data_IF_735877898663
#
_entry.id   IF_735877898663
#
_cell.length_a   1.000
_cell.length_b   1.000
_cell.length_c   1.000
_cell.angle_alpha   90.00
_cell.angle_beta   90.00
_cell.angle_gamma   90.00
#
_symmetry.space_group_name_H-M   'P 1'
#
loop_
_entity.id
_entity.type
_entity.pdbx_description
1 polymer ?
#
# COMPACT_ATOMS: atom_id res chain seq x y z
N UNK A 1 9.55 -20.35 37.86
CA UNK A 1 10.10 -18.38 37.73
C UNK A 1 10.33 -17.93 36.13
N UNK A 2 9.07 -17.63 34.85
CA UNK A 2 9.43 -17.79 33.96
C UNK A 2 9.83 -16.37 33.60
N UNK A 3 10.88 -15.94 33.07
CA UNK A 3 11.11 -14.58 32.55
C UNK A 3 10.30 -13.92 31.19
N UNK A 4 9.53 -13.36 31.58
CA UNK A 4 8.78 -12.53 30.79
C UNK A 4 10.07 -11.48 30.07
N UNK A 5 10.76 -12.45 28.86
CA UNK A 5 11.37 -11.66 27.85
C UNK A 5 10.15 -10.65 27.07
N UNK A 6 9.92 -9.55 27.97
CA UNK A 6 9.47 -9.12 27.08
C UNK A 6 10.09 -9.06 25.44
N UNK A 7 9.35 -9.25 24.67
CA UNK A 7 9.80 -9.09 22.64
C UNK A 7 9.86 -7.77 22.58
N UNK A 8 10.39 -6.82 23.01
CA UNK A 8 10.67 -5.36 22.58
C UNK A 8 10.95 -5.66 21.48
N UNK A 9 9.93 -5.66 20.22
CA UNK A 9 10.37 -5.03 19.05
C UNK A 9 11.00 -3.94 19.14
N UNK A 10 12.47 -3.66 19.03
CA UNK A 10 13.58 -2.56 19.17
C UNK A 10 12.35 -1.14 18.65
N UNK A 11 12.02 -0.10 19.30
CA UNK A 11 11.90 1.07 19.13
C UNK A 11 12.86 1.72 17.68
N UNK A 12 14.50 1.11 18.23
CA UNK A 12 15.11 0.89 17.17
C UNK A 12 15.23 0.86 15.95
N UNK A 13 14.37 -0.15 15.79
CA UNK A 13 13.93 -0.73 14.32
C UNK A 13 13.33 0.37 13.54
N UNK A 14 12.17 0.96 14.34
CA UNK A 14 11.49 2.09 13.85
C UNK A 14 12.34 3.06 13.49
N UNK A 15 13.21 3.61 14.30
CA UNK A 15 14.43 4.50 14.30
C UNK A 15 15.19 4.43 12.67
N UNK A 16 14.87 3.53 12.00
CA UNK A 16 16.16 3.34 11.28
C UNK A 16 15.33 3.62 9.70
N UNK A 17 16.32 4.54 9.45
CA UNK A 17 15.75 5.37 8.39
C UNK A 17 15.77 4.28 7.12
N UNK A 18 14.91 4.28 6.01
CA UNK A 18 14.35 3.36 4.91
C UNK A 18 15.88 3.92 3.97
N UNK A 19 17.11 3.42 4.41
CA UNK A 19 17.98 3.05 3.69
C UNK A 19 18.43 2.71 2.22
N UNK A 20 17.40 1.36 2.11
CA UNK A 20 17.44 0.52 0.83
C UNK A 20 16.84 1.52 -0.22
N UNK A 21 15.48 2.40 0.39
CA UNK A 21 14.68 2.90 -0.09
C UNK A 21 15.19 4.73 -1.04
N UNK A 22 16.25 4.84 0.17
CA UNK A 22 16.76 6.09 -0.31
C UNK A 22 18.08 6.36 -1.74
N UNK A 23 18.58 5.02 -1.09
CA UNK A 23 20.03 4.44 -1.84
C UNK A 23 19.32 3.89 -3.38
N UNK A 24 17.59 3.50 -3.51
CA UNK A 24 17.19 3.04 -5.06
C UNK A 24 16.82 4.53 -5.66
N UNK A 25 16.43 5.66 -4.78
CA UNK A 25 15.77 6.72 -5.17
C UNK A 25 17.04 7.69 -5.78
N UNK A 26 18.41 7.42 -4.97
CA UNK A 26 19.47 8.11 -5.33
C UNK A 26 20.01 7.47 -6.48
N UNK A 27 19.88 6.31 -6.70
CA UNK A 27 20.94 5.87 -8.07
C UNK A 27 19.84 6.31 -9.33
N UNK A 28 18.46 5.93 -8.87
CA UNK A 28 17.63 6.85 -9.94
C UNK A 28 18.27 8.36 -10.17
N UNK A 29 18.11 9.21 -9.32
CA UNK A 29 18.40 10.57 -9.35
C UNK A 29 20.07 10.78 -10.29
N UNK A 30 20.77 10.29 -9.90
CA UNK A 30 22.27 9.89 -10.97
C UNK A 30 21.70 9.35 -11.91
N UNK A 31 21.33 8.40 -12.21
CA UNK A 31 20.83 7.71 -13.31
C UNK A 31 19.81 8.74 -14.51
N UNK A 32 19.32 9.70 -13.78
CA UNK A 32 18.76 10.68 -14.82
C UNK A 32 19.67 11.73 -15.11
N UNK A 33 21.02 12.31 -14.04
CA UNK A 33 21.62 13.13 -14.66
C UNK A 33 23.02 12.63 -15.32
N UNK A 34 23.58 11.31 -15.21
CA UNK A 34 24.23 10.71 -15.92
C UNK A 34 23.67 10.88 -17.36
N UNK A 35 22.38 10.30 -17.81
CA UNK A 35 21.53 10.56 -19.02
C UNK A 35 21.51 11.69 -19.50
N UNK A 36 20.99 12.85 -18.91
CA UNK A 36 21.10 14.03 -19.36
C UNK A 36 22.68 14.53 -19.77
N UNK A 37 23.83 14.35 -18.84
CA UNK A 37 25.33 14.47 -19.51
C UNK A 37 25.37 13.78 -20.50
N UNK A 38 25.56 12.76 -20.73
CA UNK A 38 25.71 11.89 -21.86
C UNK A 38 25.14 11.97 -22.88
N UNK A 39 24.19 12.95 -22.74
CA UNK A 39 23.43 13.00 -23.95
C UNK A 39 23.46 14.70 -24.60
N UNK A 40 24.11 15.66 -24.25
CA UNK A 40 24.76 16.99 -24.02
C UNK A 40 25.58 17.03 -24.97
N UNK A 41 25.71 18.04 -26.30
CA UNK A 41 26.20 17.77 -27.07
C UNK A 41 26.24 17.10 -28.06
N UNK A 42 25.73 15.96 -28.06
CA UNK A 42 25.80 14.76 -28.98
C UNK A 42 25.31 15.31 -30.36
N UNK A 43 26.56 15.27 -31.44
CA UNK A 43 26.69 15.36 -32.69
C UNK A 43 24.99 14.99 -33.57
N UNK A 44 24.51 15.79 -34.55
CA UNK A 44 23.34 15.02 -35.26
C UNK A 44 23.92 14.40 -36.56
N UNK A 45 23.48 13.08 -36.66
CA UNK A 45 23.91 12.30 -38.14
C UNK A 45 22.43 12.85 -38.91
N UNK A 46 22.53 13.30 -39.93
CA UNK A 46 21.04 13.48 -40.73
C UNK A 46 20.85 12.13 -41.79
N UNK A 47 19.97 11.70 -41.55
CA UNK A 47 19.52 10.59 -42.39
C UNK A 47 18.25 10.75 -42.79
N UNK A 48 18.48 9.78 -43.90
CA UNK A 48 16.81 9.89 -45.38
C UNK A 48 16.86 8.22 -45.25
N UNK A 49 15.61 7.72 -44.47
CA UNK A 49 14.94 6.28 -44.74
C UNK A 49 16.40 5.62 -44.29
N UNK A 50 17.35 5.94 -43.71
CA UNK A 50 18.78 4.82 -42.57
C UNK A 50 19.59 5.05 -43.60
N UNK A 51 19.35 6.08 -44.50
CA UNK A 51 21.14 6.73 -45.35
C UNK A 51 21.60 8.14 -44.79
N UNK A 52 22.61 7.96 -44.27
CA UNK A 52 23.35 9.33 -44.10
C UNK A 52 23.37 10.38 -45.64
N UNK A 53 22.55 11.84 -45.04
CA UNK A 53 22.52 12.96 -45.88
C UNK A 53 23.59 13.82 -45.85
N UNK A 54 24.61 14.39 -46.98
CA UNK A 54 25.17 15.43 -46.74
C UNK A 54 24.53 16.81 -47.04
N UNK A 55 25.36 17.94 -47.10
CA UNK A 55 24.39 19.42 -47.34
C UNK A 55 24.07 19.35 -48.79
N UNK A 56 23.26 20.09 -48.79
CA UNK A 56 22.87 20.37 -49.86
C UNK A 56 21.65 19.10 -51.00
N UNK A 57 21.66 18.19 -50.15
CA UNK A 57 20.89 16.84 -50.53
C UNK A 57 18.88 17.58 -49.76
N UNK A 58 18.33 16.16 -50.71
CA UNK A 58 17.25 16.35 -50.53
C UNK A 58 16.66 15.01 -50.24
N UNK A 59 15.41 14.80 -49.08
CA UNK A 59 14.50 13.38 -48.95
C UNK A 59 13.47 13.57 -49.28
N UNK A 60 13.01 12.55 -50.46
CA UNK A 60 11.63 12.21 -50.47
C UNK A 60 11.21 10.93 -49.44
N UNK A 61 9.89 11.43 -48.86
CA UNK A 61 9.57 10.67 -47.98
C UNK A 61 7.78 10.48 -48.94
N UNK A 62 7.58 9.09 -49.13
CA UNK A 62 5.95 8.80 -49.21
C UNK A 62 4.93 8.69 -47.87
N UNK A 63 4.04 9.52 -48.13
CA UNK A 63 2.74 9.13 -47.02
C UNK A 63 2.02 8.35 -47.53
N UNK A 64 1.39 7.47 -46.55
CA UNK A 64 0.56 6.55 -46.62
C UNK A 64 -0.87 6.96 -47.30
N UNK A 65 -1.54 8.31 -47.09
CA UNK A 65 -2.73 8.88 -47.53
C UNK A 65 -1.95 9.66 -48.94
N UNK A 66 -0.85 8.85 -50.06
CA UNK A 66 -1.18 9.29 -51.70
C UNK A 66 -0.05 11.09 -51.75
N UNK A 67 0.84 10.96 -50.75
CA UNK A 67 1.55 12.79 -51.17
C UNK A 67 3.04 12.10 -50.88
N UNK A 68 4.23 12.88 -51.67
CA UNK A 68 5.39 12.96 -51.17
C UNK A 68 5.56 14.32 -50.79
N UNK A 69 6.61 13.89 -49.62
CA UNK A 69 6.77 15.31 -48.95
C UNK A 69 8.11 15.16 -49.50
N UNK A 70 8.84 16.52 -49.82
CA UNK A 70 10.27 16.55 -50.01
C UNK A 70 10.76 17.67 -49.23
N UNK A 71 11.94 17.46 -48.21
CA UNK A 71 12.36 17.93 -47.23
C UNK A 71 13.73 17.77 -47.52
N UNK A 72 14.18 19.34 -47.40
CA UNK A 72 15.56 19.72 -47.70
C UNK A 72 16.66 19.12 -46.01
N UNK A 73 18.59 18.98 -47.17
CA UNK A 73 18.82 18.94 -45.26
C UNK A 73 18.62 19.41 -44.21
N UNK A 74 18.96 21.13 -44.63
CA UNK A 74 18.60 22.03 -43.30
C UNK A 74 17.51 21.85 -42.85
N UNK A 75 16.19 21.47 -43.24
CA UNK A 75 14.98 21.63 -42.88
C UNK A 75 15.25 20.08 -41.99
N UNK A 76 15.53 18.79 -41.98
CA UNK A 76 15.67 17.77 -41.41
C UNK A 76 16.89 17.92 -40.05
N UNK A 77 17.96 18.50 -40.54
CA UNK A 77 18.93 18.81 -39.59
C UNK A 77 18.64 19.80 -38.33
N UNK A 78 17.45 21.05 -38.53
CA UNK A 78 17.01 21.48 -37.99
C UNK A 78 15.87 20.99 -36.87
N UNK A 79 14.77 19.81 -37.48
CA UNK A 79 14.31 18.73 -36.54
C UNK A 79 15.00 18.03 -35.82
N UNK A 80 15.97 17.20 -36.17
CA UNK A 80 16.47 16.02 -35.48
C UNK A 80 17.13 16.73 -34.43
N UNK A 81 18.22 18.03 -34.70
CA UNK A 81 18.72 18.79 -33.90
C UNK A 81 18.18 19.07 -32.20
N UNK A 82 17.11 19.73 -32.92
CA UNK A 82 15.82 19.86 -31.84
C UNK A 82 15.38 18.56 -30.81
N UNK A 83 15.56 17.73 -31.61
CA UNK A 83 14.92 16.31 -30.84
C UNK A 83 15.91 15.77 -30.17
N UNK A 84 17.28 15.90 -31.00
CA UNK A 84 18.72 15.66 -29.83
C UNK A 84 18.84 16.50 -28.43
N UNK A 85 18.43 17.77 -28.76
CA UNK A 85 18.96 18.88 -27.58
C UNK A 85 17.73 18.91 -26.75
N UNK A 86 16.57 18.25 -27.08
CA UNK A 86 15.90 17.79 -26.17
C UNK A 86 15.81 16.59 -24.85
N UNK A 87 16.59 15.65 -25.17
CA UNK A 87 16.89 14.30 -24.81
C UNK A 87 17.36 14.80 -23.03
N UNK A 88 18.36 15.47 -23.03
CA UNK A 88 18.65 16.07 -21.28
C UNK A 88 17.79 16.16 -20.82
N UNK A 89 16.52 17.34 -21.45
CA UNK A 89 15.81 17.78 -20.37
C UNK A 89 14.95 16.35 -19.88
N UNK A 90 14.81 15.19 -20.78
CA UNK A 90 13.97 14.31 -20.38
C UNK A 90 14.85 13.65 -19.21
N UNK A 91 16.37 13.61 -18.89
CA UNK A 91 17.00 13.41 -18.05
C UNK A 91 16.78 14.17 -16.62
N UNK A 92 17.03 15.32 -16.90
CA UNK A 92 16.79 16.61 -15.95
C UNK A 92 15.14 16.08 -15.51
N UNK A 93 14.07 16.31 -16.06
CA UNK A 93 13.00 15.79 -15.84
C UNK A 93 13.15 14.76 -14.60
N UNK A 94 13.28 13.41 -15.35
CA UNK A 94 13.61 12.26 -14.22
C UNK A 94 14.16 12.52 -13.20
N UNK A 95 15.42 13.07 -12.52
CA UNK A 95 16.09 13.39 -11.54
C UNK A 95 15.20 14.27 -10.78
N UNK A 96 14.47 15.25 -11.32
CA UNK A 96 13.72 16.25 -10.30
C UNK A 96 12.35 15.11 -9.59
N UNK A 97 11.91 14.28 -10.11
CA UNK A 97 10.82 13.52 -9.63
C UNK A 97 11.34 12.70 -8.72
N UNK A 98 12.98 12.01 -8.74
CA UNK A 98 13.53 11.20 -7.89
C UNK A 98 13.52 12.42 -6.89
N UNK A 99 14.15 13.04 -6.61
CA UNK A 99 14.53 14.09 -5.87
C UNK A 99 13.34 14.55 -4.99
N UNK A 100 12.30 14.85 -5.89
CA UNK A 100 10.90 15.25 -5.23
C UNK A 100 10.31 13.93 -4.06
N UNK A 101 10.47 13.09 -4.91
CA UNK A 101 10.26 11.59 -4.09
C UNK A 101 10.80 10.97 -2.85
N UNK A 102 12.17 11.29 -2.66
CA UNK A 102 12.74 11.37 -1.73
C UNK A 102 13.17 12.20 -0.59
N UNK A 103 12.33 13.42 -1.11
CA UNK A 103 12.30 14.58 0.10
C UNK A 103 10.63 14.28 0.70
N UNK A 104 10.00 13.70 0.05
CA UNK A 104 8.71 13.03 0.32
C UNK A 104 8.49 12.07 1.61
N UNK A 105 9.63 10.75 1.37
CA UNK A 105 10.13 9.97 1.98
C UNK A 105 11.10 10.62 3.32
N UNK A 106 11.82 11.09 3.35
CA UNK A 106 12.42 11.91 4.24
C UNK A 106 11.42 12.85 5.21
N UNK A 107 10.64 13.59 4.60
CA UNK A 107 9.65 14.02 5.59
C UNK A 107 8.58 13.44 6.43
N UNK A 108 8.16 12.42 5.69
CA UNK A 108 7.41 11.22 5.86
C UNK A 108 7.82 10.59 7.13
N UNK A 109 9.28 10.50 6.80
CA UNK A 109 9.89 9.76 8.43
C UNK A 109 10.34 10.51 9.35
N UNK A 110 10.75 11.82 9.10
CA UNK A 110 10.73 12.46 10.51
C UNK A 110 9.24 12.69 11.11
N UNK A 111 8.17 13.07 10.34
CA UNK A 111 6.85 13.00 11.14
C UNK A 111 6.63 11.61 11.70
N UNK A 112 7.07 10.22 11.03
CA UNK A 112 6.71 9.26 11.71
C UNK A 112 7.72 8.90 12.91
N UNK A 113 8.93 9.64 13.01
CA UNK A 113 9.61 9.64 14.38
C UNK A 113 8.82 10.67 15.52
N UNK A 114 8.61 11.55 14.90
CA UNK A 114 8.23 12.32 16.40
C UNK A 114 6.94 12.00 16.60
N UNK A 115 5.88 11.06 15.87
CA UNK A 115 4.97 9.89 16.58
C UNK A 115 5.24 9.20 17.33
N UNK A 116 6.61 8.33 17.30
CA UNK A 116 7.05 7.42 17.87
C UNK A 116 7.82 8.13 18.77
N UNK A 117 8.61 9.14 19.11
CA UNK A 117 8.62 9.89 20.44
C UNK A 117 7.92 10.00 21.00
N UNK A 118 6.75 10.10 20.75
CA UNK A 118 5.35 10.25 21.54
C UNK A 118 4.48 9.63 22.26
N UNK A 119 4.74 8.07 21.43
CA UNK A 119 4.29 7.14 22.04
C UNK A 119 5.03 6.64 23.00
N UNK A 120 6.51 6.99 22.78
CA UNK A 120 7.49 6.16 23.71
C UNK A 120 7.71 6.90 25.14
N UNK A 121 7.26 8.11 25.22
CA UNK A 121 6.72 8.45 26.53
C UNK A 121 6.50 7.88 27.43
N UNK A 122 5.09 7.31 27.06
CA UNK A 122 4.77 5.89 27.70
C UNK A 122 4.90 4.56 27.58
N UNK A 123 5.88 3.81 28.83
CA UNK A 123 6.24 2.56 28.57
C UNK A 123 5.23 1.65 28.01
N UNK A 124 5.61 1.17 26.70
CA UNK A 124 4.67 0.11 26.78
C UNK A 124 4.58 -1.15 27.28
N UNK A 125 3.97 -1.94 27.60
CA UNK A 125 4.39 -3.37 27.47
C UNK A 125 4.58 -3.74 26.50
N UNK A 126 4.00 -4.29 25.51
CA UNK A 126 4.54 -5.18 24.32
C UNK A 126 4.40 -3.31 22.98
N UNK A 127 4.82 -4.20 22.16
CA UNK A 127 5.06 -2.88 20.74
C UNK A 127 4.87 -3.79 19.38
N UNK A 128 3.97 -3.73 18.42
CA UNK A 128 3.83 -4.47 17.72
C UNK A 128 4.03 -3.39 15.91
N UNK A 129 5.17 -3.41 15.27
CA UNK A 129 5.13 -3.00 14.06
C UNK A 129 5.57 -3.20 13.24
N UNK A 130 4.50 -2.74 12.07
CA UNK A 130 4.84 -3.23 10.78
C UNK A 130 5.40 -1.80 9.62
N UNK A 131 6.11 -2.65 9.56
CA UNK A 131 6.92 -1.68 8.91
C UNK A 131 6.74 -2.07 7.17
N UNK A 132 6.01 -1.04 6.29
CA UNK A 132 5.34 -1.67 5.42
C UNK A 132 6.75 -2.04 4.07
N UNK A 133 6.54 -2.87 3.16
CA UNK A 133 7.64 -2.84 1.84
C UNK A 133 7.76 -1.16 1.47
N UNK A 134 8.83 -0.77 1.25
CA UNK A 134 8.93 0.11 0.18
C UNK A 134 8.78 0.39 -1.31
N UNK A 135 8.70 -1.01 -1.73
CA UNK A 135 8.83 -1.50 -2.97
C UNK A 135 7.88 -0.80 -4.17
N UNK A 136 6.64 -0.27 -3.52
CA UNK A 136 5.98 0.46 -4.22
C UNK A 136 6.23 1.91 -4.25
N UNK A 137 6.74 2.37 -3.28
CA UNK A 137 7.40 3.71 -3.83
C UNK A 137 8.84 3.93 -4.77
N UNK A 138 9.14 2.24 -4.54
CA UNK A 138 10.52 2.73 -5.37
C UNK A 138 9.98 2.62 -7.03
N UNK A 139 9.57 1.36 -7.40
CA UNK A 139 8.45 0.60 -8.50
C UNK A 139 7.85 2.22 -9.18
N UNK A 140 6.79 2.52 -8.16
CA UNK A 140 6.18 3.73 -8.85
C UNK A 140 6.65 5.03 -9.02
N UNK A 141 7.54 5.30 -8.17
CA UNK A 141 8.92 6.79 -8.67
C UNK A 141 9.81 6.01 -10.43
N UNK A 142 10.26 5.11 -10.29
CA UNK A 142 10.35 4.47 -11.69
C UNK A 142 9.42 4.81 -12.66
N UNK A 143 8.48 4.06 -12.64
CA UNK A 143 7.50 4.00 -13.79
C UNK A 143 7.26 5.75 -14.01
N UNK A 144 7.00 6.75 -13.00
CA UNK A 144 6.48 7.88 -12.86
C UNK A 144 7.81 8.97 -13.78
N UNK A 145 9.24 8.59 -13.49
CA UNK A 145 10.41 9.08 -13.91
C UNK A 145 10.30 8.88 -15.86
N UNK A 146 10.08 7.44 -15.85
CA UNK A 146 9.73 7.27 -17.18
C UNK A 146 8.81 8.10 -18.07
N UNK A 147 7.69 8.10 -17.77
CA UNK A 147 6.50 8.65 -17.91
C UNK A 147 6.92 10.24 -17.85
N UNK A 148 7.43 11.10 -17.12
CA UNK A 148 7.47 12.67 -17.23
C UNK A 148 8.79 12.77 -18.03
N UNK A 149 9.90 11.38 -18.33
CA UNK A 149 11.08 11.79 -19.30
C UNK A 149 10.40 12.55 -20.55
N UNK A 150 9.79 11.34 -21.27
CA UNK A 150 9.09 11.49 -22.03
C UNK A 150 8.69 12.22 -23.09
N UNK A 151 7.53 12.78 -21.37
CA UNK A 151 6.61 14.09 -21.75
C UNK A 151 8.02 15.43 -21.80
N UNK A 152 8.42 15.91 -20.74
CA UNK A 152 9.73 16.49 -21.31
C UNK A 152 10.09 16.42 -22.15
N UNK A 153 10.50 15.65 -23.20
CA UNK A 153 11.58 15.14 -24.54
C UNK A 153 9.96 15.79 -25.65
N UNK A 154 8.68 15.50 -25.06
CA UNK A 154 7.67 16.06 -26.51
C UNK A 154 7.12 16.93 -26.02
N UNK A 155 7.23 17.50 -24.81
CA UNK A 155 7.13 19.21 -24.33
C UNK A 155 8.51 20.00 -25.30
N UNK A 156 9.30 19.72 -24.83
CA UNK A 156 10.35 20.13 -25.78
C UNK A 156 10.72 20.46 -27.35
N UNK A 157 10.17 19.19 -27.57
CA UNK A 157 10.60 18.46 -29.06
C UNK A 157 9.49 19.47 -29.87
N UNK A 158 7.89 19.38 -29.48
CA UNK A 158 7.05 19.55 -30.14
C UNK A 158 6.57 21.05 -29.47
N UNK A 159 6.48 21.18 -28.66
CA UNK A 159 6.14 22.98 -28.02
C UNK A 159 7.53 23.60 -28.48
N UNK A 160 8.06 23.65 -28.21
CA UNK A 160 9.28 24.96 -27.31
C UNK A 160 9.95 24.94 -29.03
N UNK A 161 10.12 23.81 -29.79
CA UNK A 161 11.09 24.20 -30.90
C UNK A 161 10.02 23.63 -32.49
N UNK A 162 9.33 23.10 -32.26
CA UNK A 162 8.34 22.41 -33.68
C UNK A 162 6.69 23.25 -33.37
N UNK A 163 6.68 24.13 -32.50
CA UNK A 163 5.19 24.91 -32.13
C UNK A 163 3.51 24.13 -32.38
N UNK A 164 3.90 22.60 -32.24
CA UNK A 164 2.83 21.49 -32.48
C UNK A 164 2.37 21.43 -30.78
N UNK A 165 0.72 21.94 -31.22
CA UNK A 165 0.04 21.84 -30.13
C UNK A 165 -0.23 20.39 -29.26
N UNK A 166 -0.25 19.37 -30.94
CA UNK A 166 -0.20 17.69 -30.35
C UNK A 166 0.46 17.22 -29.23
N UNK A 167 1.79 17.65 -29.33
CA UNK A 167 3.03 17.44 -28.38
C UNK A 167 2.65 17.80 -27.54
N UNK A 168 2.40 18.87 -27.09
CA UNK A 168 2.02 19.84 -25.88
C UNK A 168 0.99 18.52 -24.97
N UNK A 169 0.02 18.19 -25.74
CA UNK A 169 -0.79 17.87 -24.82
C UNK A 169 -1.14 16.65 -24.38
N UNK A 170 0.09 15.51 -25.26
CA UNK A 170 0.35 14.44 -24.71
C UNK A 170 1.60 14.42 -23.60
N UNK A 171 2.31 16.08 -23.75
CA UNK A 171 3.22 15.80 -22.54
C UNK A 171 2.26 15.98 -21.13
N UNK A 172 1.20 17.02 -21.50
CA UNK A 172 0.25 17.07 -20.19
C UNK A 172 -0.33 16.01 -19.89
N UNK A 173 -0.38 14.97 -20.78
CA UNK A 173 -1.22 13.71 -19.89
C UNK A 173 0.08 12.80 -19.90
N UNK A 174 0.97 12.77 -20.37
CA UNK A 174 2.20 12.06 -19.57
C UNK A 174 2.49 12.79 -18.03
N UNK A 175 2.56 14.34 -17.79
CA UNK A 175 2.46 14.70 -16.46
C UNK A 175 1.47 14.52 -15.51
N UNK A 176 -0.02 14.25 -16.00
CA UNK A 176 -1.29 14.12 -14.87
C UNK A 176 -0.89 12.19 -14.69
N UNK A 177 -0.66 11.63 -15.36
CA UNK A 177 -0.46 10.64 -15.32
C UNK A 177 0.70 9.98 -14.13
N UNK A 178 1.49 10.83 -14.22
CA UNK A 178 2.95 10.94 -13.65
C UNK A 178 2.31 10.78 -12.07
N UNK A 179 1.73 12.27 -12.32
CA UNK A 179 1.29 12.97 -10.51
C UNK A 179 0.48 11.74 -10.21
N UNK A 180 -0.54 11.13 -11.11
CA UNK A 180 -1.48 10.10 -10.42
C UNK A 180 -0.42 8.76 -9.71
N UNK A 181 0.40 8.35 -10.61
CA UNK A 181 1.48 7.58 -10.03
C UNK A 181 1.81 7.44 -9.07
N UNK A 182 2.44 8.79 -8.54
CA UNK A 182 3.34 9.20 -7.71
C UNK A 182 2.40 10.01 -6.53
N UNK A 183 1.00 10.07 -6.28
CA UNK A 183 0.41 10.45 -5.71
C UNK A 183 -0.38 8.25 -4.69
N UNK A 184 -0.66 7.69 -5.78
CA UNK A 184 -0.38 6.21 -5.40
C UNK A 184 0.58 5.50 -4.59
N UNK A 185 1.58 5.82 -5.31
CA UNK A 185 2.93 5.43 -5.06
C UNK A 185 3.66 6.24 -3.84
N UNK A 186 3.06 7.03 -2.61
CA UNK A 186 3.28 7.81 -2.02
C UNK A 186 3.76 7.36 -0.74
N UNK A 187 4.72 7.68 0.00
CA UNK A 187 5.19 6.99 1.10
C UNK A 187 3.89 6.64 2.15
N UNK A 188 3.45 5.34 2.31
CA UNK A 188 2.64 5.73 3.44
C UNK A 188 3.52 5.51 4.99
N UNK A 189 2.69 6.17 6.01
CA UNK A 189 3.05 6.31 6.94
C UNK A 189 3.02 5.30 7.71
N UNK A 190 3.67 5.55 9.06
CA UNK A 190 3.98 3.63 10.10
C UNK A 190 2.44 3.34 10.35
N UNK A 191 2.63 2.46 10.46
CA UNK A 191 1.42 1.38 11.01
C UNK A 191 2.07 0.19 12.03
N UNK A 192 1.66 1.00 12.99
CA UNK A 192 2.57 0.36 14.63
C UNK A 192 0.51 -0.21 15.76
N UNK A 193 1.04 -1.25 16.61
CA UNK A 193 0.28 -1.34 17.62
C UNK A 193 1.06 -1.11 19.02
N UNK A 194 0.51 -0.86 19.83
CA UNK A 194 1.41 -0.86 21.34
C UNK A 194 0.47 -0.76 22.54
N UNK A 195 1.06 -2.10 23.16
CA UNK A 195 0.03 -2.77 24.25
C UNK A 195 0.34 -1.81 25.50
N UNK A 196 -0.52 -1.03 25.92
CA UNK A 196 -0.63 -0.87 27.58
C UNK A 196 -1.28 -1.23 28.76
N UNK A 197 -1.20 -1.22 29.60
CA UNK A 197 -1.93 -1.87 30.73
C UNK A 197 -3.23 -1.76 30.37
N UNK A 198 -3.76 -0.94 30.41
CA UNK A 198 -5.21 -0.21 29.73
C UNK A 198 -5.76 -0.05 28.61
N UNK A 199 -5.27 -0.16 27.40
CA UNK A 199 -5.58 0.18 26.40
C UNK A 199 -4.39 -0.25 25.28
N UNK A 200 -4.48 -0.24 23.97
CA UNK A 200 -4.06 -0.46 22.47
C UNK A 200 -4.05 0.76 22.13
N UNK A 201 -2.72 1.49 21.95
CA UNK A 201 -2.41 2.54 20.74
C UNK A 201 -1.85 1.92 19.86
N UNK A 202 -3.15 2.65 18.53
CA UNK A 202 -2.60 2.02 17.26
C UNK A 202 -2.93 3.12 16.48
N UNK A 203 -1.69 2.81 15.65
CA UNK A 203 -0.86 3.96 14.39
C UNK A 203 -1.11 3.45 13.36
N UNK A 204 -2.11 4.32 12.91
CA UNK A 204 -2.36 3.95 10.94
C UNK A 204 -1.96 5.33 10.13
N UNK A 205 -1.26 5.20 9.43
CA UNK A 205 -0.95 6.24 8.48
C UNK A 205 -1.29 7.93 9.09
N UNK A 206 -0.16 7.95 9.99
CA UNK A 206 -0.09 8.92 10.74
C UNK A 206 -1.12 9.47 11.95
N UNK A 207 -2.25 8.33 12.12
CA UNK A 207 -3.29 9.21 13.06
C UNK A 207 -3.15 7.98 14.05
N UNK A 208 -2.62 8.60 15.36
CA UNK A 208 -3.06 8.09 16.51
C UNK A 208 -4.66 7.68 17.26
N UNK A 209 -4.87 6.68 17.25
CA UNK A 209 -6.17 5.90 17.90
C UNK A 209 -5.82 5.01 19.33
N UNK A 210 -6.27 6.35 20.86
CA UNK A 210 -6.10 5.27 21.72
C UNK A 210 -7.55 3.98 22.00
N UNK A 211 -7.63 2.86 22.19
CA UNK A 211 -8.63 1.64 21.87
C UNK A 211 -8.67 0.98 23.49
N UNK A 212 -10.00 1.50 24.15
CA UNK A 212 -9.37 0.40 25.14
C UNK A 212 -9.61 -1.36 24.85
N UNK A 213 -9.01 -1.88 25.78
CA UNK A 213 -9.36 -3.54 25.46
C UNK A 213 -10.66 -4.32 24.94
N UNK A 214 -11.38 -3.76 25.71
CA UNK A 214 -12.78 -4.00 25.70
C UNK A 214 -13.76 -3.86 24.13
N UNK A 215 -12.58 -2.75 23.42
CA UNK A 215 -13.68 -2.64 22.31
C UNK A 215 -12.43 -3.14 21.24
N UNK A 216 -11.26 -3.24 21.46
CA UNK A 216 -10.29 -3.97 20.67
C UNK A 216 -10.85 -5.20 19.69
N UNK A 217 -10.31 -5.15 18.55
CA UNK A 217 -10.72 -6.83 17.62
C UNK A 217 -9.27 -6.66 16.92
N UNK A 218 -9.08 -8.65 16.85
CA UNK A 218 -8.49 -8.76 15.81
C UNK A 218 -9.33 -9.69 14.58
N UNK A 219 -8.21 -9.42 13.48
CA UNK A 219 -8.92 -10.39 12.45
C UNK A 219 -7.95 -11.38 12.15
N UNK A 220 -7.66 -12.22 11.67
CA UNK A 220 -7.43 -13.02 10.67
C UNK A 220 -7.33 -13.54 9.20
N UNK A 221 -7.43 -12.79 8.13
CA UNK A 221 -7.25 -12.52 7.16
C UNK A 221 -6.58 -13.84 6.05
N UNK A 222 -7.51 -14.82 5.66
CA UNK A 222 -6.76 -15.55 4.57
C UNK A 222 -6.82 -15.26 3.44
N UNK A 223 -6.16 -13.93 2.57
CA UNK A 223 -6.66 -13.31 1.52
C UNK A 223 -5.04 -13.86 1.00
N UNK A 224 -5.29 -14.81 0.04
CA UNK A 224 -4.24 -15.42 -1.10
C UNK A 224 -2.51 -16.02 -0.60
N UNK A 225 -3.00 -17.13 0.43
CA UNK A 225 -2.17 -17.99 0.81
C UNK A 225 -1.10 -17.68 2.17
N UNK A 226 -1.38 -15.95 2.49
CA UNK A 226 -0.86 -15.19 3.23
C UNK A 226 -1.73 -14.88 4.87
N UNK A 227 -1.43 -15.47 5.78
CA UNK A 227 -2.30 -15.33 7.27
C UNK A 227 -2.06 -13.41 7.24
N UNK A 228 -2.53 -12.70 7.42
CA UNK A 228 -2.42 -11.14 7.58
C UNK A 228 -3.74 -11.28 8.87
N UNK A 229 -2.35 -11.41 10.30
CA UNK A 229 -2.80 -10.69 11.14
C UNK A 229 -3.06 -9.29 11.51
N UNK A 230 -4.41 -8.63 11.73
CA UNK A 230 -4.66 -7.46 12.33
C UNK A 230 -5.36 -6.63 13.37
N UNK A 231 -4.92 -5.99 13.91
CA UNK A 231 -5.78 -5.62 14.71
C UNK A 231 -6.76 -4.43 14.84
N UNK A 232 -7.71 -4.21 14.93
CA UNK A 232 -8.70 -3.07 14.89
C UNK A 232 -9.59 -2.72 15.59
N UNK A 233 -10.74 -2.18 15.30
CA UNK A 233 -11.87 -1.77 16.16
C UNK A 233 -13.11 -1.71 15.55
N UNK A 234 -13.98 -1.26 16.09
CA UNK A 234 -15.41 -1.42 15.49
C UNK A 234 -15.61 -1.08 13.76
N UNK A 235 -14.95 -0.48 13.21
CA UNK A 235 -14.58 0.20 12.18
C UNK A 235 -13.29 -0.73 11.55
N UNK A 236 -13.53 -1.63 10.39
CA UNK A 236 -12.73 -2.39 9.55
C UNK A 236 -11.33 -1.64 8.87
N UNK A 237 -11.81 -0.34 8.39
CA UNK A 237 -11.33 0.64 7.21
C UNK A 237 -9.90 0.73 7.64
N UNK A 238 -9.21 0.94 9.20
CA UNK A 238 -8.03 1.63 9.78
C UNK A 238 -7.42 0.19 10.67
N UNK A 239 -7.89 -0.90 10.43
CA UNK A 239 -7.14 -1.80 10.96
C UNK A 239 -5.56 -2.16 10.47
N UNK A 240 -4.33 -2.18 11.86
CA UNK A 240 -3.26 -2.49 11.77
C UNK A 240 -2.74 -3.80 11.66
N UNK A 241 -2.37 -4.07 10.42
CA UNK A 241 -1.16 -5.80 10.27
C UNK A 241 -0.55 -5.79 11.16
N UNK A 242 -0.62 -6.84 11.62
CA UNK A 242 0.47 -7.37 12.96
C UNK A 242 1.40 -8.68 11.87
N UNK A 243 2.79 -8.61 11.39
CA UNK A 243 3.58 -9.13 10.62
C UNK A 243 4.36 -9.93 11.62
N UNK A 244 4.75 -9.50 12.98
CA UNK A 244 5.29 -10.16 13.97
C UNK A 244 4.39 -11.13 14.88
N UNK A 245 4.18 -12.31 14.57
CA UNK A 245 3.21 -13.53 15.17
C UNK A 245 3.29 -13.68 16.69
N UNK A 246 4.28 -13.75 17.55
CA UNK A 246 4.74 -13.70 18.76
C UNK A 246 3.93 -12.63 19.39
N UNK A 247 4.25 -11.43 19.01
CA UNK A 247 3.19 -9.97 19.28
C UNK A 247 1.96 -10.22 19.07
N UNK A 248 1.69 -10.65 18.13
CA UNK A 248 0.24 -10.73 17.39
C UNK A 248 -0.47 -11.99 18.92
N UNK A 249 0.30 -12.81 19.00
CA UNK A 249 -0.42 -13.72 19.75
C UNK A 249 -0.46 -13.78 21.31
N UNK A 250 0.30 -12.81 22.05
CA UNK A 250 0.03 -11.68 22.85
C UNK A 250 -1.26 -11.15 22.80
N UNK A 251 -1.28 -9.96 21.42
CA UNK A 251 -2.29 -8.77 21.82
C UNK A 251 -3.67 -9.44 21.68
N UNK A 252 -3.74 -10.81 21.11
CA UNK A 252 -5.06 -11.42 21.01
C UNK A 252 -5.00 -11.98 22.32
N UNK A 253 -4.51 -12.58 23.32
CA UNK A 253 -4.32 -13.40 24.03
C UNK A 253 -5.43 -11.65 25.03
N UNK A 254 -4.57 -10.69 25.64
CA UNK A 254 -5.40 -9.97 26.41
C UNK A 254 -6.93 -9.23 25.68
N UNK A 255 -7.08 -9.27 24.64
CA UNK A 255 -7.90 -9.03 23.69
C UNK A 255 -9.10 -9.80 24.31
N UNK A 256 -8.52 -11.33 24.24
CA UNK A 256 -9.87 -12.38 24.52
C UNK A 256 -10.19 -12.27 25.77
N UNK A 257 -9.10 -11.98 26.62
CA UNK A 257 -9.37 -11.72 28.39
C UNK A 257 -10.50 -10.84 28.44
N UNK A 258 -10.25 -9.59 27.99
CA UNK A 258 -11.47 -8.41 28.28
C UNK A 258 -12.37 -8.49 27.64
N UNK A 259 -12.71 -9.04 26.64
CA UNK A 259 -13.78 -9.35 25.80
C UNK A 259 -15.05 -11.10 26.75
N UNK A 260 -14.04 -11.37 27.23
CA UNK A 260 -14.65 -12.59 28.10
C UNK A 260 -14.82 -11.86 29.10
N UNK A 261 -14.44 -11.09 30.12
CA UNK A 261 -14.71 -10.09 31.25
C UNK A 261 -15.89 -9.46 30.67
N UNK A 262 -16.12 -8.61 29.57
CA UNK A 262 -17.11 -8.08 28.87
C UNK A 262 -18.14 -9.12 28.72
N UNK A 263 -17.85 -9.98 27.94
CA UNK A 263 -19.38 -11.37 28.18
C UNK A 263 -19.85 -11.84 29.74
N UNK A 264 -19.09 -11.96 30.49
CA UNK A 264 -19.52 -12.32 31.82
C UNK A 264 -20.36 -10.87 32.40
N UNK A 265 -20.07 -9.77 32.66
CA UNK A 265 -20.95 -8.68 32.60
C UNK A 265 -22.43 -8.86 31.62
N UNK A 266 -22.92 -9.72 30.28
CA UNK A 266 -23.91 -9.41 29.78
C UNK A 266 -24.17 -7.85 28.82
N UNK A 267 -25.21 -8.45 28.41
CA UNK A 267 -25.61 -7.62 27.19
C UNK A 267 -25.28 -8.10 25.94
N UNK A 268 -25.66 -7.21 25.01
CA UNK A 268 -25.36 -7.57 23.64
C UNK A 268 -23.83 -7.50 23.23
N UNK A 269 -22.98 -8.69 22.61
CA UNK A 269 -21.72 -8.50 22.48
C UNK A 269 -21.75 -8.81 20.34
N UNK A 270 -20.78 -7.48 19.93
CA UNK A 270 -21.04 -7.94 18.06
C UNK A 270 -19.94 -8.49 17.68
N UNK A 271 -19.72 -9.09 17.69
CA UNK A 271 -18.87 -9.56 16.82
C UNK A 271 -18.77 -9.61 14.90
N UNK A 272 -19.38 -8.58 14.37
CA UNK A 272 -19.02 -7.82 12.85
C UNK A 272 -20.74 -8.31 12.93
N UNK A 273 -20.50 -9.37 11.73
CA UNK A 273 -21.83 -10.30 11.05
C UNK A 273 -22.63 -10.69 12.67
N UNK A 274 -21.82 -11.56 13.49
CA UNK A 274 -22.66 -12.36 14.31
C UNK A 274 -22.75 -11.48 15.87
N UNK A 275 -23.23 -11.38 16.07
CA UNK A 275 -24.17 -10.83 17.49
C UNK A 275 -25.14 -11.46 18.25
N UNK A 276 -24.37 -11.77 19.67
CA UNK A 276 -24.98 -12.24 20.49
C UNK A 276 -25.83 -11.79 21.47
N UNK A 277 -26.86 -11.49 21.81
CA UNK A 277 -28.11 -11.48 22.58
C UNK A 277 -28.78 -12.17 23.50
N UNK A 278 -28.60 -12.04 24.96
CA UNK A 278 -29.44 -13.12 25.63
C UNK A 278 -29.14 -14.31 25.23
N UNK A 279 -30.41 -15.42 24.80
CA UNK A 279 -30.29 -16.56 24.25
C UNK A 279 -30.46 -16.65 22.49
N UNK A 280 -30.22 -15.58 22.30
CA UNK A 280 -30.39 -15.37 20.27
C UNK A 280 -28.75 -15.06 19.67
N UNK A 281 -28.29 -15.33 18.72
CA UNK A 281 -27.32 -15.17 17.94
C UNK A 281 -27.87 -15.00 16.69
N UNK A 282 -27.75 -13.51 16.17
CA UNK A 282 -28.00 -12.91 14.90
C UNK A 282 -26.48 -13.27 14.14
N UNK A 283 -26.83 -13.70 12.95
CA UNK A 283 -26.10 -14.20 11.89
C UNK A 283 -26.67 -13.24 10.57
N UNK A 284 -25.70 -12.06 10.19
CA UNK A 284 -26.11 -11.42 9.31
C UNK A 284 -27.43 -10.98 9.82
N UNK A 285 -28.49 -10.89 8.80
CA UNK A 285 -29.71 -10.78 9.18
C UNK A 285 -31.13 -11.42 9.69
N UNK A 286 -30.24 -12.81 10.28
CA UNK A 286 -31.07 -14.00 10.59
C UNK A 286 -31.11 -14.16 12.24
N UNK A 287 -32.03 -14.25 12.83
CA UNK A 287 -31.82 -14.53 14.49
C UNK A 287 -31.96 -15.76 14.66
N UNK A 288 -31.03 -16.39 14.98
CA UNK A 288 -31.10 -17.92 15.91
C UNK A 288 -31.22 -18.08 16.86
N UNK A 289 -32.18 -18.75 17.61
CA UNK A 289 -31.77 -19.39 19.22
C UNK A 289 -30.80 -20.19 19.19
N UNK A 290 -30.03 -19.88 20.16
CA UNK A 290 -28.35 -19.65 20.39
C UNK A 290 -28.94 -21.84 20.35
N UNK A 291 -29.40 -22.24 21.30
CA UNK A 291 -29.54 -23.92 21.68
C UNK A 291 -29.89 -24.54 20.46
N UNK A 292 -29.96 -24.14 19.00
CA UNK A 292 -29.97 -24.30 18.07
C UNK A 292 -28.98 -24.72 16.90
N UNK A 293 -27.98 -23.87 17.68
CA UNK A 293 -26.49 -23.85 17.08
C UNK A 293 -25.56 -25.03 18.27
N UNK A 294 -25.79 -26.36 17.33
CA UNK A 294 -25.38 -27.38 17.95
C UNK A 294 -23.66 -27.53 17.67
N UNK A 295 -23.60 -27.11 16.49
CA UNK A 295 -21.72 -27.70 16.28
C UNK A 295 -21.42 -26.49 15.29
N UNK A 296 -20.27 -25.19 14.92
CA UNK A 296 -19.46 -24.56 13.83
C UNK A 296 -18.23 -25.52 13.67
N UNK A 297 -18.56 -25.49 12.33
CA UNK A 297 -17.40 -26.20 11.40
C UNK A 297 -16.86 -25.60 10.19
N UNK A 298 -15.32 -25.90 9.89
CA UNK A 298 -14.72 -24.45 9.31
C UNK A 298 -14.40 -25.60 7.75
N UNK A 299 -14.42 -24.46 6.60
CA UNK A 299 -14.62 -25.30 5.33
C UNK A 299 -13.81 -23.99 4.47
N UNK A 300 -13.16 -24.21 4.16
CA UNK A 300 -11.76 -23.38 3.44
C UNK A 300 -12.49 -23.74 1.77
N UNK A 301 -12.50 -22.88 0.78
CA UNK A 301 -13.34 -23.20 -0.40
C UNK A 301 -11.59 -21.72 -1.02
N UNK A 302 -11.97 -21.81 -2.32
CA UNK A 302 -11.13 -20.77 -3.34
C UNK A 302 -11.39 -19.51 -2.97
N UNK A 303 -13.04 -19.12 -2.45
CA UNK A 303 -13.33 -17.91 -2.14
C UNK A 303 -12.94 -17.42 -0.78
N UNK A 304 -11.91 -18.60 0.15
CA UNK A 304 -11.51 -18.27 1.79
C UNK A 304 -12.14 -18.95 2.86
N UNK A 305 -11.94 -18.85 3.95
CA UNK A 305 -12.81 -19.49 5.05
C UNK A 305 -13.47 -19.20 5.33
N UNK A 306 -14.42 -20.19 5.44
CA UNK A 306 -15.87 -20.22 6.10
C UNK A 306 -16.18 -20.61 7.37
N UNK A 307 -17.08 -20.16 7.86
CA UNK A 307 -17.50 -20.68 9.52
C UNK A 307 -19.14 -21.39 8.41
N UNK A 308 -19.39 -22.60 8.96
CA UNK A 308 -20.69 -23.36 9.19
C UNK A 308 -21.50 -23.33 10.49
N UNK A 309 -22.54 -22.90 10.53
CA UNK A 309 -23.30 -22.95 11.59
C UNK A 309 -24.05 -24.21 11.53
N UNK A 310 -24.73 -25.02 12.53
CA UNK A 310 -25.28 -26.38 12.36
C UNK A 310 -26.03 -26.96 13.37
N UNK A 311 -27.07 -27.15 13.16
CA UNK A 311 -27.89 -28.23 13.75
C UNK A 311 -27.53 -29.31 14.59
N UNK A 312 -27.92 -29.76 15.25
CA UNK A 312 -27.69 -31.02 16.27
C UNK A 312 -28.25 -32.29 15.22
N UNK A 313 -29.14 -31.95 13.87
CA UNK A 313 -29.12 -32.64 12.92
C UNK A 313 -27.95 -33.19 11.95
N UNK A 314 -26.90 -31.91 11.86
CA UNK A 314 -25.78 -31.80 11.00
C UNK A 314 -26.85 -30.99 9.63
N UNK A 315 -28.27 -30.32 9.81
CA UNK A 315 -28.39 -29.12 9.17
C UNK A 315 -27.59 -28.15 9.26
N UNK A 316 -27.55 -27.40 7.43
CA UNK A 316 -26.88 -25.82 8.06
C UNK A 316 -27.85 -25.05 8.24
N UNK A 317 -27.85 -24.46 9.35
CA UNK A 317 -28.20 -22.76 9.69
C UNK A 317 -28.08 -21.91 8.83
N UNK A 318 -26.61 -21.36 8.61
CA UNK A 318 -26.07 -20.53 8.32
C UNK A 318 -24.43 -20.39 7.80
N UNK A 319 -24.22 -19.80 7.10
CA UNK A 319 -22.41 -19.90 6.96
C UNK A 319 -22.07 -18.37 6.64
N UNK A 320 -20.85 -18.10 7.46
CA UNK A 320 -20.11 -16.54 7.59
C UNK A 320 -18.81 -16.75 6.87
N UNK A 321 -17.95 -15.82 6.45
CA UNK A 321 -16.52 -15.86 6.27
C UNK A 321 -16.03 -15.39 7.60
N UNK A 322 -15.22 -16.22 7.46
CA UNK A 322 -14.00 -15.97 8.70
C UNK A 322 -13.59 -14.35 8.87
N UNK A 323 -13.27 -13.97 8.50
CA UNK A 323 -12.69 -12.17 8.01
C UNK A 323 -13.87 -11.35 8.30
N UNK A 324 -15.04 -11.84 8.55
CA UNK A 324 -16.56 -10.75 8.41
C UNK A 324 -16.41 -10.70 10.13
N UNK A 325 -15.99 -11.92 10.85
CA UNK A 325 -16.30 -11.97 12.18
C UNK A 325 -14.97 -11.63 13.12
N UNK A 326 -15.03 -10.66 13.54
CA UNK A 326 -13.75 -10.00 14.55
C UNK A 326 -13.63 -11.12 16.12
N UNK A 327 -13.08 -11.19 16.14
CA UNK A 327 -12.64 -12.54 17.46
C UNK A 327 -13.27 -13.14 17.88
N UNK A 328 -13.06 -14.10 16.71
CA UNK A 328 -13.80 -15.77 16.73
C UNK A 328 -13.71 -16.48 17.50
N UNK A 329 -12.80 -16.53 18.80
CA UNK A 329 -12.33 -17.71 19.59
C UNK A 329 -13.28 -16.89 20.80
N UNK A 330 -13.35 -15.69 21.08
CA UNK A 330 -14.33 -14.62 21.88
C UNK A 330 -16.34 -15.69 21.60
N UNK A 331 -16.35 -15.54 20.31
CA UNK A 331 -17.42 -15.62 20.01
C UNK A 331 -17.45 -17.41 19.91
N UNK A 332 -16.91 -18.05 19.82
CA UNK A 332 -16.62 -19.32 19.87
C UNK A 332 -16.62 -19.60 21.71
N UNK A 333 -16.00 -18.92 22.58
CA UNK A 333 -15.44 -19.64 23.77
C UNK A 333 -17.32 -19.05 24.49
N UNK A 334 -17.88 -18.05 24.13
CA UNK A 334 -19.27 -17.52 24.61
C UNK A 334 -20.44 -18.66 23.73
N UNK A 335 -20.39 -19.22 22.69
CA UNK A 335 -21.44 -20.39 22.14
C UNK A 335 -21.19 -21.33 22.90
N UNK A 336 -19.80 -21.71 22.90
CA UNK A 336 -19.39 -22.97 24.09
C UNK A 336 -19.67 -23.09 25.49
N UNK A 337 -19.76 -21.97 26.22
CA UNK A 337 -19.86 -21.75 27.36
C UNK A 337 -21.63 -21.47 27.53
N UNK A 338 -22.47 -20.83 26.83
CA UNK A 338 -23.78 -20.50 26.85
C UNK A 338 -24.54 -21.60 26.40
N UNK A 339 -24.21 -22.07 25.35
CA UNK A 339 -25.17 -23.01 24.46
C UNK A 339 -24.79 -24.48 24.73
N UNK A 340 -23.89 -24.80 24.51
CA UNK A 340 -23.03 -25.89 24.52
C UNK A 340 -22.54 -26.61 22.97
N UNK A 341 -22.43 -25.32 22.19
CA UNK A 341 -21.73 -25.47 20.87
C UNK A 341 -20.76 -26.20 20.74
N UNK A 342 -20.39 -26.90 20.30
CA UNK A 342 -19.20 -28.09 19.42
C UNK A 342 -18.60 -27.22 18.45
N UNK A 343 -17.29 -26.92 18.58
CA UNK A 343 -16.51 -26.41 17.72
C UNK A 343 -15.28 -27.18 16.77
#
# INVERSE_FOLDING_TARGET
MSENKAVGIDLALLKRLPIVTLIWLALLAAAGVVFAVMNRGKEVLVTCNGQPMSPGDSCRTWRRRGGTSVRTYEQILAVETDSVQAVPYAGIAATLVAVAMIVAVVIRHVKDLALVNEISALPPAHVAVTTRSNAGVAFGTLAACLIVGVGAWLLWRDLIVGNRLGGAVLAFVALALAAGLLWVSRPAGIRAAAAFDDRIVAVNRSKIREIPWHEAVYTTNFESDSLVNAIGWESKTDAVPIEDEPAFTGLRAKINEAWLQKANQGGELKFGKAVVSGDTVRIGRTNIPGANIAQVTFTKTRDGMFMIFREASGAELKQLRVVEVPNPDVLFAVLRHRFGTQI
#
